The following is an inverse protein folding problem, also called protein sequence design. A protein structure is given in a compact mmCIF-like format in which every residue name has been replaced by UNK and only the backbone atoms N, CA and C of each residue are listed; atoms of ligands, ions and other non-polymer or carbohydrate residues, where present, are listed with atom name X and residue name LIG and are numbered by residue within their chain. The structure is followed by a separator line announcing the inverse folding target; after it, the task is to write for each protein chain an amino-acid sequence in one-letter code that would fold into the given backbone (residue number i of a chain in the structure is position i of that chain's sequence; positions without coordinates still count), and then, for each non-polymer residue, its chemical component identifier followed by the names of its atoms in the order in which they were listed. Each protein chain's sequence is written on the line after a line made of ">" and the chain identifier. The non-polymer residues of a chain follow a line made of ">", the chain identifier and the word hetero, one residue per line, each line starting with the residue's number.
data_IF_838801837738
#
_entry.id   IF_838801837738
#
_cell.length_a   1.000
_cell.length_b   1.000
_cell.length_c   1.000
_cell.angle_alpha   90.00
_cell.angle_beta   90.00
_cell.angle_gamma   90.00
#
_symmetry.space_group_name_H-M   'P 1'
#
loop_
_entity.id
_entity.type
_entity.pdbx_description
1 polymer ?
#
# COMPACT_ATOMS: atom_id res chain seq x y z
N UNK A 1 -0.33 -11.31 -14.77
CA UNK A 1 -1.36 -12.41 -14.49
C UNK A 1 -0.01 -14.08 -14.02
N UNK A 2 0.87 -13.63 -14.01
CA UNK A 2 1.53 -14.58 -13.50
C UNK A 2 1.49 -15.01 -11.70
N UNK A 3 1.50 -14.18 -10.97
CA UNK A 3 0.75 -14.21 -9.92
C UNK A 3 -0.22 -14.51 -9.55
N UNK A 4 -1.53 -14.33 -10.16
CA UNK A 4 -2.66 -14.64 -10.22
C UNK A 4 -2.70 -16.23 -10.61
N UNK A 5 -1.91 -16.84 -11.75
CA UNK A 5 -1.64 -18.04 -12.32
C UNK A 5 -1.21 -19.21 -11.48
N UNK A 6 -0.03 -18.48 -10.66
CA UNK A 6 0.95 -19.60 -10.00
C UNK A 6 0.69 -19.39 -8.66
N UNK A 7 -0.39 -18.42 -8.01
CA UNK A 7 0.24 -17.92 -6.81
C UNK A 7 -1.71 -18.19 -6.16
N UNK A 8 -2.24 -16.98 -6.54
CA UNK A 8 -3.54 -16.69 -5.91
C UNK A 8 -4.87 -17.73 -6.21
N UNK A 9 -4.92 -17.77 -7.54
CA UNK A 9 -5.40 -19.12 -7.91
C UNK A 9 -5.83 -20.51 -7.49
N UNK A 10 -4.45 -21.32 -7.20
CA UNK A 10 -4.00 -22.36 -6.75
C UNK A 10 -4.43 -22.42 -5.45
N UNK A 11 -4.46 -21.23 -4.33
CA UNK A 11 -5.02 -21.53 -3.17
C UNK A 11 -6.31 -21.22 -2.95
N UNK A 12 -7.31 -20.38 -3.79
CA UNK A 12 -8.68 -20.31 -4.35
C UNK A 12 -9.18 -21.41 -4.79
N UNK A 13 -8.74 -22.28 -5.43
CA UNK A 13 -8.68 -23.56 -5.77
C UNK A 13 -8.66 -24.36 -4.78
N UNK A 14 -7.94 -24.78 -4.21
CA UNK A 14 -7.55 -25.56 -2.95
C UNK A 14 -8.33 -25.23 -1.49
N UNK A 15 -8.74 -24.19 -1.45
CA UNK A 15 -10.09 -23.61 -0.37
C UNK A 15 -11.34 -24.14 -0.93
N UNK A 16 -11.23 -23.88 -1.74
CA UNK A 16 -12.94 -24.87 -2.64
C UNK A 16 -13.02 -26.28 -2.86
N UNK A 17 -11.73 -26.36 -3.26
CA UNK A 17 -11.60 -28.27 -2.48
C UNK A 17 -11.76 -28.94 -0.98
N UNK A 18 -11.73 -28.05 -0.30
CA UNK A 18 -11.81 -28.38 1.00
C UNK A 18 -13.21 -27.97 1.86
N UNK A 19 -13.78 -27.39 0.59
CA UNK A 19 -14.84 -26.92 1.11
C UNK A 19 -15.42 -25.69 1.68
N UNK A 20 -14.18 -25.09 1.88
CA UNK A 20 -14.18 -23.24 2.48
C UNK A 20 -13.96 -22.56 1.23
N UNK A 21 -14.74 -22.44 0.37
CA UNK A 21 -14.37 -21.48 -0.18
C UNK A 21 -14.31 -20.06 -0.23
N UNK A 22 -13.34 -19.01 -0.54
CA UNK A 22 -12.98 -18.45 -0.12
C UNK A 22 -13.81 -16.95 -1.09
N UNK A 23 -14.37 -16.07 -0.72
CA UNK A 23 -14.95 -14.88 -0.79
C UNK A 23 -14.63 -13.94 0.15
N UNK A 24 -13.74 -12.47 -0.49
CA UNK A 24 -13.42 -11.66 -0.16
C UNK A 24 -12.20 -10.92 -0.51
N UNK A 25 -11.47 -10.43 -0.54
CA UNK A 25 -9.57 -9.99 -0.37
C UNK A 25 -8.46 -10.98 0.08
N UNK A 26 -7.76 -11.57 -0.84
CA UNK A 26 -7.07 -12.19 -0.78
C UNK A 26 -5.85 -11.01 -0.88
N UNK A 27 -4.81 -10.85 -0.03
CA UNK A 27 -3.44 -10.16 -0.36
C UNK A 27 -2.48 -11.59 -0.27
N UNK A 28 -1.44 -11.53 -0.96
CA UNK A 28 -0.24 -12.39 -1.56
C UNK A 28 0.80 -11.63 -1.36
N UNK A 29 1.51 -11.44 0.24
CA UNK A 29 2.94 -11.02 0.61
C UNK A 29 3.89 -12.09 -0.57
N UNK A 30 4.64 -11.38 -1.41
CA UNK A 30 5.40 -11.71 -2.26
C UNK A 30 6.56 -11.39 -2.36
N UNK A 31 8.38 -12.11 -2.58
CA UNK A 31 9.50 -11.71 -2.59
C UNK A 31 9.33 -12.33 -4.06
N UNK A 32 9.87 -11.05 -4.76
CA UNK A 32 11.05 -11.48 -6.18
C UNK A 32 12.22 -12.04 -5.83
N UNK A 33 12.49 -12.71 -6.34
CA UNK A 33 14.01 -13.34 -5.88
C UNK A 33 14.87 -14.00 -7.30
N UNK A 34 16.07 -14.38 -7.14
CA UNK A 34 16.99 -14.61 -8.05
C UNK A 34 16.07 -16.14 -8.80
N UNK A 35 15.44 -16.78 -7.93
CA UNK A 35 14.94 -18.25 -7.87
C UNK A 35 13.25 -17.90 -8.37
N UNK A 36 12.83 -16.86 -8.83
CA UNK A 36 11.21 -16.62 -9.31
C UNK A 36 10.63 -15.86 -7.96
N UNK A 37 9.55 -16.18 -8.11
CA UNK A 37 8.53 -15.70 -7.25
C UNK A 37 8.72 -16.54 -6.06
N UNK A 38 8.20 -16.32 -4.71
CA UNK A 38 8.00 -16.52 -3.79
C UNK A 38 6.98 -16.01 -2.70
N UNK A 39 6.37 -16.89 -2.11
CA UNK A 39 5.45 -16.13 -1.09
C UNK A 39 6.07 -16.05 0.53
N UNK A 40 5.49 -15.37 0.90
CA UNK A 40 5.68 -14.66 2.06
C UNK A 40 5.08 -15.13 3.05
N UNK A 41 3.63 -14.78 2.77
CA UNK A 41 2.46 -14.99 3.54
C UNK A 41 1.07 -14.34 2.44
N UNK A 42 0.19 -15.03 3.49
CA UNK A 42 -1.09 -14.51 2.77
C UNK A 42 -2.23 -13.98 3.66
N UNK A 43 -2.61 -13.10 3.26
CA UNK A 43 -4.00 -12.44 4.53
C UNK A 43 -4.97 -12.21 3.74
N UNK A 44 -6.09 -12.50 4.53
CA UNK A 44 -7.62 -12.20 4.32
C UNK A 44 -8.31 -10.98 4.43
N UNK A 45 -7.33 -9.84 4.49
CA UNK A 45 -7.75 -8.28 4.53
C UNK A 45 -6.68 -7.57 3.28
N UNK A 46 -7.24 -6.38 3.94
CA UNK A 46 -6.12 -5.55 2.72
C UNK A 46 -4.82 -5.40 3.60
N UNK A 47 -3.91 -5.44 3.10
CA UNK A 47 -2.38 -5.04 3.44
C UNK A 47 -2.29 -3.53 4.03
N UNK A 48 -1.76 -3.81 4.95
CA UNK A 48 -1.21 -2.09 5.91
C UNK A 48 0.46 -2.56 5.99
N UNK A 49 1.20 -1.58 5.15
CA UNK A 49 0.87 0.14 4.39
C UNK A 49 0.79 -0.28 3.19
N UNK A 50 0.39 -1.34 2.56
CA UNK A 50 0.19 -1.67 0.84
C UNK A 50 -0.70 -1.12 0.22
N UNK A 51 -2.38 -1.49 0.93
CA UNK A 51 -3.64 -0.96 0.70
C UNK A 51 -3.51 0.99 0.26
N UNK A 52 -2.87 1.26 1.40
CA UNK A 52 -2.83 2.84 1.24
C UNK A 52 -2.21 3.06 -0.29
N UNK A 53 -0.77 3.23 -0.75
CA UNK A 53 -0.28 3.07 -1.57
C UNK A 53 -1.07 2.40 -3.03
N UNK A 54 -1.84 1.43 -3.35
CA UNK A 54 -2.68 0.61 -3.71
C UNK A 54 -3.60 1.24 -4.16
N UNK A 55 -4.88 2.28 -3.11
CA UNK A 55 -6.02 2.74 -3.48
C UNK A 55 -5.80 4.11 -3.62
N UNK A 56 -4.73 4.70 -3.84
CA UNK A 56 -4.70 6.14 -4.33
C UNK A 56 -4.36 6.28 -5.59
N UNK A 57 -4.48 5.07 -5.96
CA UNK A 57 -4.37 4.94 -7.64
C UNK A 57 -5.60 4.28 -8.13
N UNK A 58 -6.46 4.13 -7.26
CA UNK A 58 -8.16 3.55 -7.62
C UNK A 58 -8.74 4.93 -8.42
N UNK A 59 -9.00 4.77 -9.47
CA UNK A 59 -9.92 5.38 -10.01
C UNK A 59 -11.59 5.08 -10.26
N UNK A 60 -11.43 3.88 -9.78
CA UNK A 60 -12.88 3.42 -9.74
C UNK A 60 -13.53 3.35 -8.73
N UNK A 61 -14.87 2.76 -8.71
CA UNK A 61 -15.49 2.77 -6.93
C UNK A 61 -15.14 1.45 -6.09
N UNK A 62 -14.28 1.76 -5.21
CA UNK A 62 -13.96 1.26 -4.54
C UNK A 62 -15.38 0.26 -3.64
N UNK A 63 -16.23 0.58 -3.34
CA UNK A 63 -17.83 0.39 -3.07
C UNK A 63 -18.17 -0.41 -3.75
N UNK A 64 -18.59 0.10 -4.76
CA UNK A 64 -18.69 -1.10 -5.97
C UNK A 64 -18.28 -1.99 -5.43
N UNK A 65 -17.36 -2.56 -5.64
CA UNK A 65 -15.87 -3.94 -6.12
C UNK A 65 -16.38 -4.47 -4.79
N UNK A 66 -16.31 -4.06 -3.62
CA UNK A 66 -16.40 -4.93 -2.29
C UNK A 66 -17.71 -5.34 -2.08
N UNK A 67 -18.79 -4.14 -2.73
CA UNK A 67 -20.39 -4.82 -2.42
C UNK A 67 -20.64 -6.24 -3.79
N UNK A 68 -19.76 -6.00 -4.85
CA UNK A 68 -19.84 -6.69 -5.80
C UNK A 68 -19.45 -8.21 -5.34
N UNK A 69 -18.08 -8.55 -4.74
CA UNK A 69 -17.58 -9.28 -3.55
C UNK A 69 -17.92 -9.86 -2.93
N UNK A 70 -18.53 -9.25 -1.90
CA UNK A 70 -19.51 -9.36 -0.77
C UNK A 70 -20.77 -10.38 -1.39
N UNK A 71 -21.26 -10.34 -2.52
CA UNK A 71 -22.60 -10.55 -2.93
C UNK A 71 -22.77 -11.43 -3.81
N UNK A 72 -20.97 -12.13 -4.39
CA UNK A 72 -20.48 -13.49 -5.01
C UNK A 72 -21.20 -12.59 -6.30
N UNK A 73 -20.98 -11.38 -6.70
CA UNK A 73 -21.56 -11.09 -7.97
C UNK A 73 -19.96 -9.94 -8.92
N UNK A 74 -18.89 -10.38 -8.59
CA UNK A 74 -17.62 -9.82 -8.53
C UNK A 74 -17.35 -9.95 -10.48
N UNK A 75 -17.71 -11.45 -11.28
CA UNK A 75 -18.06 -11.10 -11.95
C UNK A 75 -18.60 -10.43 -13.37
N UNK A 76 -19.42 -9.56 -12.40
CA UNK A 76 -20.34 -9.02 -13.26
C UNK A 76 -19.96 -7.54 -12.87
N UNK A 77 -19.35 -7.13 -12.21
CA UNK A 77 -18.11 -5.92 -11.96
C UNK A 77 -17.75 -5.41 -13.04
N UNK A 78 -17.35 -4.27 -13.65
CA UNK A 78 -16.33 -4.07 -14.35
C UNK A 78 -15.21 -3.77 -13.69
N UNK A 79 -13.92 -4.03 -14.64
CA UNK A 79 -12.58 -4.25 -14.44
C UNK A 79 -11.90 -3.04 -13.84
N UNK A 80 -11.53 -3.18 -12.21
CA UNK A 80 -10.98 -1.83 -12.03
C UNK A 80 -9.85 -0.97 -12.72
N UNK A 81 -10.48 0.64 -12.86
CA UNK A 81 -9.11 1.36 -13.49
C UNK A 81 -8.45 2.17 -12.73
N UNK A 82 -7.14 2.44 -12.84
CA UNK A 82 -6.24 2.85 -12.47
C UNK A 82 -5.91 4.39 -12.97
N UNK A 83 -4.99 4.75 -11.80
CA UNK A 83 -4.30 6.14 -12.55
C UNK A 83 -2.87 5.57 -12.79
N UNK A 84 -2.40 6.04 -14.06
CA UNK A 84 -1.37 6.28 -14.13
C UNK A 84 0.30 6.33 -13.79
N UNK A 85 -0.10 7.46 -12.82
CA UNK A 85 0.58 8.27 -11.62
C UNK A 85 1.41 6.85 -10.72
N UNK A 86 2.44 7.08 -10.36
CA UNK A 86 3.70 6.31 -9.28
C UNK A 86 2.88 6.75 -7.92
N UNK A 87 2.94 5.75 -7.06
CA UNK A 87 2.47 5.67 -5.40
C UNK A 87 3.27 5.76 -4.57
N UNK A 88 4.23 6.21 -3.27
CA UNK A 88 4.54 6.40 -2.51
C UNK A 88 4.19 6.49 -1.25
N UNK A 89 3.96 4.96 -0.29
CA UNK A 89 4.10 5.40 0.93
C UNK A 89 4.60 5.28 2.25
N UNK A 90 4.63 6.37 2.81
CA UNK A 90 5.92 6.50 3.96
C UNK A 90 5.25 6.33 5.28
N UNK A 91 5.59 5.56 6.33
CA UNK A 91 4.81 4.99 7.09
C UNK A 91 6.07 6.03 8.45
N UNK A 92 5.28 6.99 9.06
CA UNK A 92 6.21 7.56 10.64
C UNK A 92 4.98 6.90 11.40
N UNK A 93 6.08 6.23 12.22
CA UNK A 93 6.12 5.21 13.85
C UNK A 93 6.24 6.47 15.01
N UNK A 94 5.81 5.78 15.97
CA UNK A 94 5.97 6.17 16.91
C UNK A 94 7.53 5.89 17.48
N UNK A 95 8.06 6.51 18.60
CA UNK A 95 9.44 6.08 19.50
C UNK A 95 9.10 4.52 19.83
N UNK A 96 10.17 3.75 19.64
CA UNK A 96 10.60 2.19 20.19
C UNK A 96 9.79 1.48 18.96
N UNK A 97 9.00 2.00 18.05
CA UNK A 97 8.54 1.01 16.91
C UNK A 97 9.81 0.19 16.49
N UNK A 98 9.71 -0.87 16.45
CA UNK A 98 8.41 -2.32 16.61
C UNK A 98 8.71 -2.73 18.26
N UNK A 99 8.83 -2.37 18.78
CA UNK A 99 9.46 -3.03 20.16
C UNK A 99 8.23 -2.16 21.01
N UNK A 100 8.46 -1.98 22.19
CA UNK A 100 8.08 -0.63 23.18
C UNK A 100 7.81 0.74 22.94
N UNK A 101 6.56 0.70 22.66
CA UNK A 101 6.25 2.51 21.80
C UNK A 101 6.16 2.97 22.87
N UNK A 102 6.22 4.49 22.75
CA UNK A 102 6.40 5.63 23.29
C UNK A 102 4.99 6.33 22.51
N UNK A 103 3.71 6.24 23.47
CA UNK A 103 2.49 7.42 22.85
C UNK A 103 2.24 8.54 23.63
N UNK A 104 1.05 9.29 22.77
CA UNK A 104 1.36 10.93 23.69
C UNK A 104 1.69 11.61 22.80
N UNK A 105 2.93 11.64 22.49
CA UNK A 105 3.66 12.32 22.03
C UNK A 105 2.47 13.28 20.57
N UNK A 106 2.77 14.46 20.80
CA UNK A 106 1.85 15.60 20.21
C UNK A 106 2.39 16.11 18.48
N UNK A 107 1.35 15.19 17.54
CA UNK A 107 1.23 15.68 16.05
C UNK A 107 1.17 17.30 15.29
N UNK A 108 1.54 17.14 14.70
CA UNK A 108 1.63 18.80 14.27
C UNK A 108 1.90 18.89 12.72
N UNK A 109 1.54 19.56 11.89
CA UNK A 109 2.14 19.74 10.24
C UNK A 109 1.46 18.75 8.99
N UNK A 110 -0.02 18.25 9.79
CA UNK A 110 -0.82 17.69 8.60
C UNK A 110 -1.07 18.45 7.90
N UNK A 111 -2.07 19.26 7.87
CA UNK A 111 -2.37 20.56 7.19
C UNK A 111 -1.43 20.91 6.10
N UNK A 112 -0.28 21.05 6.38
CA UNK A 112 0.69 22.33 5.61
C UNK A 112 1.24 20.95 4.89
N UNK A 113 1.87 19.29 5.75
CA UNK A 113 2.00 18.50 4.11
C UNK A 113 0.51 18.20 3.39
N UNK A 114 -0.38 18.25 3.77
CA UNK A 114 -1.40 18.28 2.77
C UNK A 114 -1.37 19.23 1.42
N UNK A 115 -0.86 20.77 1.66
CA UNK A 115 -1.12 21.74 1.01
C UNK A 115 0.01 21.27 -0.34
N UNK A 116 0.75 20.11 0.00
CA UNK A 116 1.37 19.54 -1.19
C UNK A 116 0.29 18.70 -2.63
N UNK A 117 0.79 19.37 -3.68
CA UNK A 117 -0.34 18.56 -4.46
C UNK A 117 -0.31 17.08 -4.67
N UNK A 118 -0.91 16.03 -4.57
CA UNK A 118 -0.96 14.31 -4.37
C UNK A 118 -0.73 14.23 -3.56
N UNK A 119 -0.78 14.45 -2.19
CA UNK A 119 -0.29 13.99 -1.40
C UNK A 119 -1.35 14.13 -0.39
N UNK A 120 -1.82 12.84 0.47
CA UNK A 120 -2.63 12.28 1.30
C UNK A 120 -1.98 11.68 2.46
N UNK A 121 -2.54 12.13 3.67
CA UNK A 121 -1.77 12.11 5.11
C UNK A 121 -3.46 10.91 6.10
N UNK A 122 -3.14 9.92 6.41
CA UNK A 122 -3.76 8.69 6.79
C UNK A 122 -3.45 8.95 8.08
N UNK A 123 -4.25 8.88 8.78
CA UNK A 123 -4.54 8.06 10.34
C UNK A 123 -4.45 7.11 10.41
N UNK A 124 -3.64 6.20 11.04
CA UNK A 124 -3.31 4.81 11.77
C UNK A 124 -3.67 4.99 13.35
N UNK A 125 -2.42 5.04 14.06
CA UNK A 125 -2.12 4.78 15.55
C UNK A 125 -2.51 6.26 16.28
N UNK A 126 -3.23 6.88 15.38
CA UNK A 126 -3.55 8.72 16.43
C UNK A 126 -4.67 8.36 17.31
N UNK A 127 -4.86 9.46 17.70
CA UNK A 127 -5.69 9.89 19.12
C UNK A 127 -6.05 11.45 19.54
N UNK A 128 -6.36 11.54 20.19
CA UNK A 128 -7.19 12.90 20.61
C UNK A 128 -7.03 13.29 22.22
N UNK A 129 -6.47 14.37 22.36
CA UNK A 129 -6.35 14.60 24.16
C UNK A 129 -7.56 15.17 24.48
N UNK A 130 -8.05 15.55 25.58
CA UNK A 130 -9.12 16.07 26.22
C UNK A 130 -9.19 17.89 25.40
N UNK A 131 -8.49 18.29 25.14
CA UNK A 131 -8.35 19.34 24.44
C UNK A 131 -8.01 19.69 23.17
N UNK A 132 -8.60 18.37 22.39
CA UNK A 132 -8.55 17.97 20.75
C UNK A 132 -7.30 18.22 20.58
N UNK A 133 -5.96 18.05 20.96
CA UNK A 133 -4.98 17.86 20.26
C UNK A 133 -4.47 16.43 19.93
N UNK A 134 -3.92 16.53 18.58
CA UNK A 134 -3.97 15.27 18.22
C UNK A 134 -2.64 14.37 18.64
N UNK A 135 -2.51 13.28 19.38
CA UNK A 135 -1.46 12.40 19.59
C UNK A 135 -1.02 11.24 19.24
N UNK A 136 -0.19 10.87 18.96
CA UNK A 136 0.49 9.33 18.49
C UNK A 136 -0.31 8.62 19.77
N UNK A 137 -1.12 7.70 19.28
CA UNK A 137 -1.91 6.19 20.39
C UNK A 137 -1.50 5.18 19.86
N UNK A 138 -0.95 4.65 19.00
CA UNK A 138 -0.12 3.41 18.38
C UNK A 138 1.52 3.84 17.44
N UNK A 139 1.92 2.14 17.48
CA UNK A 139 3.05 1.92 17.16
C UNK A 139 3.49 2.67 15.52
N UNK A 140 2.43 2.29 14.41
CA UNK A 140 2.30 3.13 13.45
C UNK A 140 1.45 4.08 13.36
N UNK A 141 1.93 5.49 13.20
CA UNK A 141 1.02 6.68 13.63
C UNK A 141 0.15 7.58 12.62
N UNK A 142 1.21 7.42 11.43
CA UNK A 142 0.67 8.21 10.08
C UNK A 142 0.91 6.89 9.15
N UNK A 143 0.52 7.22 7.67
CA UNK A 143 0.84 6.86 6.49
C UNK A 143 0.70 8.31 5.49
N UNK A 144 1.92 8.82 5.06
CA UNK A 144 1.92 9.25 4.33
C UNK A 144 2.24 8.87 2.55
N UNK A 145 1.05 9.00 1.94
CA UNK A 145 1.04 8.73 0.66
C UNK A 145 1.25 9.87 -0.37
N UNK A 146 1.98 9.68 -1.53
CA UNK A 146 2.35 10.57 -2.72
C UNK A 146 1.89 10.44 -3.78
N UNK A 147 1.10 10.89 -4.69
CA UNK A 147 1.60 10.49 -6.50
C UNK A 147 2.40 11.37 -7.26
N UNK A 148 2.47 10.98 -7.92
CA UNK A 148 3.68 11.58 -8.92
C UNK A 148 3.59 10.63 -10.20
N UNK A 149 4.04 11.72 -11.59
CA UNK A 149 4.05 10.75 -12.48
C UNK A 149 5.42 9.96 -12.89
N UNK A 150 6.39 10.19 -11.92
CA UNK A 150 7.80 8.65 -12.10
C UNK A 150 7.79 8.64 -10.62
N UNK A 151 7.96 7.55 -10.36
CA UNK A 151 8.47 7.00 -8.90
C UNK A 151 9.15 7.91 -8.52
N UNK A 152 10.34 8.13 -8.88
CA UNK A 152 10.57 9.16 -8.22
C UNK A 152 10.51 10.64 -7.58
N UNK A 153 9.37 11.09 -9.04
CA UNK A 153 8.53 12.38 -8.38
C UNK A 153 7.77 12.23 -7.13
N UNK A 154 7.12 10.98 -6.90
CA UNK A 154 5.79 10.26 -6.04
C UNK A 154 6.91 10.28 -4.83
N UNK A 155 8.04 9.16 -4.67
CA UNK A 155 9.13 9.26 -3.66
C UNK A 155 9.31 10.59 -3.01
N UNK A 156 9.87 11.31 -3.87
CA UNK A 156 10.59 12.96 -3.17
C UNK A 156 9.28 13.81 -2.80
N UNK A 157 7.95 13.95 -3.11
CA UNK A 157 6.73 14.33 -2.62
C UNK A 157 6.71 14.10 -1.46
N UNK A 158 6.34 12.55 -1.31
CA UNK A 158 6.59 11.87 -0.33
C UNK A 158 6.44 11.80 1.38
N UNK A 159 8.64 12.13 0.93
CA UNK A 159 9.71 12.32 1.52
C UNK A 159 9.16 14.22 2.56
N UNK A 160 9.15 15.27 1.38
CA UNK A 160 8.74 16.02 1.53
C UNK A 160 7.99 16.63 2.51
N UNK A 161 6.52 15.82 2.03
CA UNK A 161 4.97 15.64 3.10
C UNK A 161 6.13 15.53 4.52
N UNK A 162 6.78 14.59 4.37
CA UNK A 162 7.29 13.65 5.79
C UNK A 162 7.55 14.61 6.62
N UNK A 163 9.12 15.63 5.80
CA UNK A 163 9.55 16.69 6.80
C UNK A 163 8.60 17.76 7.80
N UNK A 164 7.38 18.21 6.84
CA UNK A 164 6.29 18.96 7.14
C UNK A 164 5.75 18.61 8.54
N UNK A 165 5.62 17.34 8.48
CA UNK A 165 5.01 16.50 9.98
C UNK A 165 5.75 16.75 11.02
N UNK A 166 5.76 17.40 11.90
CA UNK A 166 6.52 17.33 13.57
C UNK A 166 5.69 16.01 14.88
N UNK A 167 6.40 14.92 14.94
CA UNK A 167 5.99 14.00 16.05
C UNK A 167 7.56 13.74 16.80
N UNK A 168 7.53 14.12 17.79
CA UNK A 168 8.76 14.11 18.82
C UNK A 168 9.58 12.73 19.17
N UNK A 169 10.52 12.18 18.32
CA UNK A 169 11.21 11.38 18.34
C UNK A 169 10.45 10.00 17.67
N UNK A 170 9.72 10.40 16.35
CA UNK A 170 9.09 9.74 15.30
C UNK A 170 10.16 8.65 14.06
N UNK A 171 9.96 7.82 13.86
CA UNK A 171 10.81 6.81 12.88
C UNK A 171 10.39 6.57 12.14
N UNK A 172 10.60 7.06 10.84
CA UNK A 172 10.16 6.40 9.29
C UNK A 172 11.48 5.81 8.53
N UNK A 173 11.43 4.99 7.79
CA UNK A 173 12.64 4.66 6.65
C UNK A 173 12.78 5.76 5.72
N UNK A 174 14.05 5.75 5.24
CA UNK A 174 14.41 6.89 4.35
C UNK A 174 14.61 6.03 3.02
N UNK A 175 14.68 5.04 2.92
CA UNK A 175 14.91 4.05 1.99
C UNK A 175 13.63 3.75 0.96
N UNK A 176 12.90 3.70 1.35
CA UNK A 176 11.36 3.49 0.60
C UNK A 176 11.25 4.05 -0.88
N UNK A 177 11.28 2.56 -1.67
CA UNK A 177 11.30 2.79 -3.15
C UNK A 177 12.53 3.41 -3.83
N UNK A 178 13.46 3.56 -3.21
CA UNK A 178 14.79 4.34 -3.60
C UNK A 178 15.31 3.08 -4.50
N UNK A 179 15.57 1.91 -4.74
CA UNK A 179 16.02 1.20 -5.24
C UNK A 179 15.67 0.71 -6.73
N UNK A 180 13.95 0.97 -6.28
CA UNK A 180 13.14 1.05 -7.48
C UNK A 180 12.93 2.77 -8.52
N UNK A 181 13.35 3.42 -7.64
CA UNK A 181 13.18 4.61 -8.28
C UNK A 181 14.69 4.86 -8.86
N UNK A 182 15.86 4.06 -8.80
CA UNK A 182 17.11 4.52 -9.19
C UNK A 182 17.38 2.75 -10.45
N UNK A 183 16.29 2.27 -10.68
CA UNK A 183 16.17 1.49 -11.79
C UNK A 183 16.97 0.61 -11.32
N UNK A 184 17.49 -0.18 -10.03
CA UNK A 184 18.25 -0.94 -9.44
C UNK A 184 17.29 -2.36 -9.35
N UNK A 185 16.09 -2.27 -9.30
CA UNK A 185 15.51 -3.30 -9.59
C UNK A 185 15.14 -3.94 -11.00
N UNK A 186 15.99 -4.88 -11.30
CA UNK A 186 15.73 -5.62 -12.64
C UNK A 186 14.97 -5.66 -13.65
N UNK A 187 14.42 -5.13 -14.56
CA UNK A 187 13.33 -5.30 -15.33
C UNK A 187 12.56 -6.38 -15.47
N UNK A 188 11.80 -6.53 -14.93
CA UNK A 188 11.36 -7.54 -15.25
C UNK A 188 10.46 -7.51 -16.67
N UNK A 189 10.94 -8.45 -17.20
CA UNK A 189 11.22 -8.26 -19.21
C UNK A 189 9.56 -8.10 -19.54
N UNK A 190 9.40 -7.29 -20.22
CA UNK A 190 8.61 -7.42 -21.15
C UNK A 190 8.19 -8.67 -22.43
N UNK A 191 7.24 -9.02 -21.43
CA UNK A 191 6.99 -10.72 -22.84
C UNK A 191 6.85 -9.90 -24.11
N UNK A 192 7.77 -9.98 -25.05
CA UNK A 192 7.12 -9.47 -26.10
C UNK A 192 5.92 -10.06 -26.96
N UNK A 193 5.23 -10.00 -27.18
CA UNK A 193 3.73 -10.58 -27.93
C UNK A 193 5.19 -11.34 -29.47
N UNK A 194 5.31 -12.61 -29.17
CA UNK A 194 5.49 -13.12 -30.80
C UNK A 194 4.50 -13.70 -31.56
N UNK A 195 3.46 -12.85 -32.34
CA UNK A 195 3.08 -12.61 -33.08
C UNK A 195 4.15 -13.42 -34.54
N UNK A 196 3.71 -13.80 -35.37
CA UNK A 196 4.66 -13.96 -36.30
C UNK A 196 4.69 -15.71 -37.08
N UNK A 197 3.49 -16.23 -38.17
CA UNK A 197 3.74 -16.90 -39.30
C UNK A 197 4.70 -17.93 -39.44
N UNK A 198 4.04 -19.05 -39.27
CA UNK A 198 4.01 -19.97 -40.89
C UNK A 198 3.24 -21.40 -40.33
#
# INVERSE_FOLDING_TARGET
>A
EQVVREVAQPVVDEMARRGTSFIGLLYCGLALTSRGLRVVEFNVRFGDPETQAVLARLTSSLPELLHAAATGRLAEAPEPTWSEQCAVDVVIAAPGYPGTVTTGGTITGIETAEELDDVHVLHAGTGTTERGELIAAGGRVLSVVALGATLEAARERAYEAVERINLEGAQYRTDIAQAASEGSVGSVGSAASADGAE
#
